data_IF_761530738467
#
_entry.id   IF_761530738467
#
_cell.length_a   1.000
_cell.length_b   1.000
_cell.length_c   1.000
_cell.angle_alpha   90.00
_cell.angle_beta   90.00
_cell.angle_gamma   90.00
#
_symmetry.space_group_name_H-M   'P 1'
#
loop_
_entity.id
_entity.type
_entity.pdbx_description
1 polymer ?
#
# COMPACT_ATOMS: atom_id res chain seq x y z
N UNK A 1 39.14 15.29 12.93
CA UNK A 1 37.96 14.57 11.57
C UNK A 1 37.33 15.96 11.39
N UNK A 2 37.00 15.95 10.20
CA UNK A 2 35.62 17.13 9.86
C UNK A 2 34.73 17.52 10.34
N UNK A 3 34.30 18.54 10.79
CA UNK A 3 33.18 18.60 11.34
C UNK A 3 31.93 18.62 10.58
N UNK A 4 30.96 17.75 11.31
CA UNK A 4 29.64 17.34 10.54
C UNK A 4 28.31 18.17 11.18
N UNK A 5 27.37 18.61 10.52
CA UNK A 5 26.16 19.45 10.99
C UNK A 5 24.74 18.34 10.91
N UNK A 6 24.11 18.34 11.81
CA UNK A 6 23.22 16.93 11.93
C UNK A 6 22.26 18.04 12.21
N UNK A 7 21.32 18.03 10.73
CA UNK A 7 19.90 19.05 11.27
C UNK A 7 18.75 18.23 10.80
N UNK A 8 17.99 18.06 12.10
CA UNK A 8 17.10 17.84 12.52
C UNK A 8 15.70 18.71 11.94
N UNK A 9 14.94 18.30 11.01
CA UNK A 9 13.25 18.83 10.59
C UNK A 9 12.41 18.16 11.37
N UNK A 10 11.35 18.68 11.97
CA UNK A 10 9.91 18.76 12.36
C UNK A 10 9.36 18.95 11.09
N UNK A 11 8.13 18.40 10.54
CA UNK A 11 7.46 18.56 9.30
C UNK A 11 5.71 19.38 9.92
N UNK A 12 5.66 20.28 9.35
CA UNK A 12 4.59 20.47 9.80
C UNK A 12 3.71 20.87 8.32
N UNK A 13 2.04 21.34 8.18
CA UNK A 13 1.44 21.45 7.59
C UNK A 13 2.02 23.30 6.70
N UNK A 14 1.76 24.13 8.03
CA UNK A 14 2.11 25.42 7.90
C UNK A 14 3.69 25.69 7.71
N UNK A 15 4.62 24.85 9.11
CA UNK A 15 5.55 25.50 8.83
C UNK A 15 6.68 24.22 9.36
N UNK A 16 7.90 24.67 9.22
CA UNK A 16 9.06 23.63 9.76
C UNK A 16 9.61 24.01 10.50
N UNK A 17 9.88 23.02 11.64
CA UNK A 17 10.93 23.54 12.81
C UNK A 17 12.03 22.11 12.59
N UNK A 18 13.20 23.62 12.99
CA UNK A 18 14.94 23.22 12.53
C UNK A 18 15.13 22.85 13.44
N UNK A 19 16.34 21.91 13.85
CA UNK A 19 17.37 22.18 15.09
C UNK A 19 18.63 21.87 14.09
N UNK A 20 19.37 22.53 14.56
CA UNK A 20 21.09 22.33 13.85
C UNK A 20 21.45 21.46 15.57
N UNK A 21 22.70 20.13 15.13
CA UNK A 21 23.56 19.89 15.97
C UNK A 21 24.78 19.83 15.21
N UNK A 22 25.95 20.37 16.31
CA UNK A 22 27.16 19.51 16.12
C UNK A 22 27.74 17.77 16.29
N UNK A 23 28.74 17.59 15.97
CA UNK A 23 29.54 16.63 16.17
C UNK A 23 29.06 16.23 17.59
N UNK A 24 29.47 16.70 18.20
CA UNK A 24 29.07 16.74 19.94
C UNK A 24 27.95 16.31 20.37
N UNK A 25 26.74 16.54 19.47
CA UNK A 25 25.24 16.36 19.58
C UNK A 25 24.94 18.09 20.93
N UNK A 26 25.41 19.09 20.92
CA UNK A 26 25.40 20.22 21.48
C UNK A 26 24.34 20.86 20.39
N UNK A 27 23.43 21.83 21.17
CA UNK A 27 22.59 22.19 19.97
C UNK A 27 23.45 23.88 19.63
N UNK A 28 23.26 23.66 18.05
CA UNK A 28 23.85 24.85 17.51
C UNK A 28 23.10 25.96 17.39
N UNK A 29 21.48 25.65 16.74
CA UNK A 29 20.88 26.15 16.56
C UNK A 29 19.66 26.01 16.00
N UNK A 30 18.68 26.73 16.57
CA UNK A 30 16.83 26.49 16.50
C UNK A 30 16.23 27.58 15.97
N UNK A 31 15.75 27.01 14.60
CA UNK A 31 14.39 28.10 13.98
C UNK A 31 13.18 27.66 13.81
N UNK A 32 12.22 28.34 13.23
CA UNK A 32 11.11 27.87 12.36
C UNK A 32 11.20 28.55 11.20
N UNK A 33 10.61 28.38 9.77
CA UNK A 33 10.66 28.34 8.44
C UNK A 33 8.60 27.67 8.35
N UNK A 34 8.21 28.72 7.16
CA UNK A 34 7.02 28.43 6.74
C UNK A 34 7.54 26.93 5.65
N UNK A 35 6.20 26.22 5.40
CA UNK A 35 6.16 25.13 4.62
C UNK A 35 5.99 25.46 3.03
N UNK A 36 6.51 26.81 2.49
CA UNK A 36 6.50 26.61 1.22
C UNK A 36 7.84 27.26 0.80
N UNK A 37 8.01 27.48 -0.59
CA UNK A 37 9.15 27.86 -1.64
C UNK A 37 10.32 29.01 -0.38
N UNK A 38 9.54 30.07 -0.07
CA UNK A 38 10.03 31.57 0.48
C UNK A 38 10.97 30.63 1.98
N UNK A 39 10.25 29.84 2.89
CA UNK A 39 11.09 29.02 3.42
C UNK A 39 11.85 28.26 3.55
N UNK A 40 12.08 27.38 2.45
CA UNK A 40 12.48 26.50 1.73
C UNK A 40 14.09 27.32 1.76
N UNK A 41 13.82 28.34 0.95
CA UNK A 41 14.87 29.31 0.89
C UNK A 41 15.76 29.69 2.00
N UNK A 42 14.72 30.30 2.95
CA UNK A 42 15.47 30.74 4.12
C UNK A 42 16.24 29.82 5.40
N UNK A 43 15.99 28.54 5.33
CA UNK A 43 16.10 27.68 5.59
C UNK A 43 17.27 27.04 5.29
N UNK A 44 17.84 26.68 3.97
CA UNK A 44 18.58 26.72 2.85
C UNK A 44 19.85 27.79 3.50
N UNK A 45 19.75 29.17 3.54
CA UNK A 45 20.81 30.62 3.87
C UNK A 45 20.84 30.34 5.11
N UNK A 46 20.33 29.73 6.12
CA UNK A 46 20.43 29.31 7.67
C UNK A 46 21.48 28.47 7.59
N UNK A 47 21.29 27.17 7.37
CA UNK A 47 22.11 25.85 6.92
C UNK A 47 23.48 26.81 6.54
N UNK A 48 23.28 27.08 5.03
CA UNK A 48 24.94 27.44 4.89
C UNK A 48 25.86 28.35 5.39
N UNK A 49 24.66 29.33 6.31
CA UNK A 49 25.68 30.55 6.57
C UNK A 49 26.21 29.73 8.28
N UNK A 50 25.32 28.67 9.19
CA UNK A 50 25.87 28.37 9.98
C UNK A 50 27.01 27.25 9.87
N UNK A 51 26.75 26.54 8.19
CA UNK A 51 27.80 25.81 8.04
C UNK A 51 29.62 26.49 7.78
N UNK A 52 29.09 27.57 7.37
CA UNK A 52 30.27 28.43 6.91
C UNK A 52 31.10 29.22 8.13
N UNK A 53 29.97 29.57 9.09
CA UNK A 53 30.53 29.74 10.35
C UNK A 53 31.60 28.67 11.58
N UNK A 54 30.99 27.90 11.42
CA UNK A 54 31.01 26.26 12.18
C UNK A 54 32.51 25.54 10.93
N UNK A 55 33.03 25.91 10.04
CA UNK A 55 33.82 25.28 9.13
C UNK A 55 33.34 24.18 9.34
N UNK A 56 32.03 23.88 9.20
CA UNK A 56 31.55 22.15 8.20
C UNK A 56 31.95 21.68 7.12
N UNK A 57 32.67 20.36 7.25
CA UNK A 57 32.85 19.49 6.19
C UNK A 57 31.85 19.13 5.02
N UNK A 58 30.94 18.25 6.13
CA UNK A 58 29.62 17.75 5.50
C UNK A 58 28.25 18.13 6.38
N UNK A 59 27.15 18.39 6.04
CA UNK A 59 25.75 18.46 6.22
C UNK A 59 24.94 17.09 5.93
N UNK A 60 24.39 16.68 7.35
CA UNK A 60 23.45 15.57 6.90
C UNK A 60 21.80 16.47 7.64
N UNK A 61 20.96 16.20 6.50
CA UNK A 61 19.65 16.22 7.24
C UNK A 61 18.91 15.46 7.09
N UNK A 62 17.92 15.51 8.17
CA UNK A 62 16.86 14.73 8.49
C UNK A 62 15.41 14.90 8.63
N UNK A 63 14.34 14.43 8.28
CA UNK A 63 12.85 14.69 8.37
C UNK A 63 11.88 13.33 8.88
N UNK A 64 10.96 13.04 9.34
CA UNK A 64 10.01 12.37 9.39
C UNK A 64 9.68 12.41 7.86
N UNK A 65 9.15 10.95 7.25
CA UNK A 65 7.89 10.89 6.85
C UNK A 65 6.66 10.05 6.86
N UNK A 66 5.71 11.22 7.95
CA UNK A 66 4.28 10.64 8.23
C UNK A 66 3.56 11.08 7.41
N UNK A 67 3.38 12.31 6.42
CA UNK A 67 2.65 12.66 5.05
C UNK A 67 3.38 12.77 3.90
N UNK A 68 2.71 14.06 2.82
CA UNK A 68 3.32 14.57 1.81
C UNK A 68 4.13 15.76 1.98
N UNK A 69 4.03 16.45 3.31
CA UNK A 69 4.40 17.63 3.76
C UNK A 69 6.11 17.94 3.64
N UNK A 70 6.36 16.56 3.47
CA UNK A 70 7.96 16.47 3.68
C UNK A 70 8.80 16.35 1.86
N UNK A 71 7.63 15.95 0.76
CA UNK A 71 8.11 15.81 -0.61
C UNK A 71 8.20 16.58 -1.19
N UNK A 72 7.87 18.51 -1.31
CA UNK A 72 8.34 19.03 -1.75
C UNK A 72 9.35 19.80 -1.38
N UNK A 73 9.50 19.87 0.57
CA UNK A 73 10.93 20.33 1.00
C UNK A 73 12.29 19.49 0.61
N UNK A 74 12.10 18.09 0.48
CA UNK A 74 12.87 17.24 -0.02
C UNK A 74 13.52 17.46 -1.16
N UNK A 75 12.38 17.09 -1.95
CA UNK A 75 13.42 17.63 -3.50
C UNK A 75 14.05 18.78 -3.37
N UNK A 76 13.62 20.07 -3.10
CA UNK A 76 14.16 21.12 -2.99
C UNK A 76 15.34 21.09 -2.57
N UNK A 77 15.34 20.86 -1.19
CA UNK A 77 17.11 20.73 -0.72
C UNK A 77 17.78 19.66 -0.98
N UNK A 78 17.42 18.90 -2.35
CA UNK A 78 18.40 17.92 -3.16
C UNK A 78 18.63 18.68 -4.33
N UNK A 79 17.83 19.24 -4.43
CA UNK A 79 17.86 20.62 -6.21
C UNK A 79 18.73 21.74 -5.73
N UNK A 80 18.94 21.71 -4.48
CA UNK A 80 19.59 23.45 -4.13
C UNK A 80 21.36 22.86 -4.23
N UNK A 81 22.15 23.92 -5.24
CA UNK A 81 23.22 24.18 -5.28
C UNK A 81 24.02 24.28 -4.22
N UNK A 82 24.03 25.19 -3.31
CA UNK A 82 24.52 25.50 -2.21
C UNK A 82 25.02 24.32 -1.13
N UNK A 83 23.77 23.40 -0.74
CA UNK A 83 23.59 22.45 -0.09
C UNK A 83 24.69 21.15 -0.97
N UNK A 84 24.41 21.23 -2.25
CA UNK A 84 25.08 20.25 -3.68
C UNK A 84 26.50 20.20 -2.77
N UNK A 85 27.28 21.86 -2.68
CA UNK A 85 28.70 22.28 -2.60
C UNK A 85 28.85 21.88 -1.64
N UNK A 86 28.08 21.66 -0.29
CA UNK A 86 28.39 21.26 1.15
C UNK A 86 28.66 19.27 1.03
N UNK A 87 28.21 19.27 0.17
CA UNK A 87 28.29 17.33 0.26
C UNK A 87 26.93 16.53 1.11
N UNK A 88 26.22 17.69 1.15
CA UNK A 88 24.78 17.51 2.46
C UNK A 88 24.19 16.31 1.93
N UNK A 89 23.53 15.59 3.22
CA UNK A 89 23.06 13.53 2.38
C UNK A 89 22.21 14.21 3.35
N UNK A 90 20.83 13.67 2.93
CA UNK A 90 19.25 13.90 3.33
C UNK A 90 18.62 12.61 3.58
N UNK A 91 17.92 12.38 4.72
CA UNK A 91 17.47 11.17 5.05
C UNK A 91 16.03 11.76 5.52
N UNK A 92 15.04 11.05 4.68
CA UNK A 92 13.51 10.76 5.00
C UNK A 92 13.31 9.93 5.57
N UNK A 93 13.21 9.70 6.82
CA UNK A 93 13.58 8.77 7.95
C UNK A 93 11.90 8.02 8.49
N UNK A 94 11.83 7.28 8.47
CA UNK A 94 10.55 6.59 9.05
C UNK A 94 9.97 6.49 10.59
N UNK A 95 9.26 7.09 10.78
CA UNK A 95 8.62 7.41 12.11
C UNK A 95 8.57 6.56 12.96
N UNK A 96 8.88 5.41 12.69
CA UNK A 96 9.12 4.26 13.48
C UNK A 96 10.28 4.12 13.88
N UNK A 97 10.91 4.45 13.27
CA UNK A 97 12.62 4.68 13.45
C UNK A 97 13.04 5.51 15.07
N UNK A 98 12.19 7.37 14.39
CA UNK A 98 12.54 8.05 15.19
C UNK A 98 11.14 7.78 16.59
N UNK A 99 10.11 7.35 16.81
CA UNK A 99 9.36 6.60 17.81
C UNK A 99 10.35 5.92 18.93
N UNK A 100 11.18 4.86 17.95
CA UNK A 100 12.04 3.92 19.06
C UNK A 100 13.29 4.46 19.20
N UNK A 101 13.72 5.57 18.87
CA UNK A 101 15.02 6.37 19.34
C UNK A 101 14.41 7.50 20.12
N UNK A 102 13.11 7.83 20.07
CA UNK A 102 12.70 8.90 21.46
C UNK A 102 12.83 8.23 22.75
N UNK A 103 12.37 6.68 22.56
CA UNK A 103 12.45 6.28 23.88
C UNK A 103 13.83 6.19 24.60
N UNK A 104 14.73 6.44 23.91
CA UNK A 104 16.29 6.83 24.44
C UNK A 104 16.57 7.90 26.09
N UNK A 105 15.49 9.31 25.43
CA UNK A 105 15.22 9.65 25.99
C UNK A 105 14.17 9.69 27.35
N UNK A 106 14.59 9.46 28.55
CA UNK A 106 13.74 9.79 29.70
C UNK A 106 12.84 11.48 30.51
N UNK A 107 11.57 11.33 30.37
CA UNK A 107 11.13 12.67 30.60
C UNK A 107 11.31 13.89 29.63
N UNK A 108 11.34 13.41 28.62
CA UNK A 108 11.17 14.41 27.45
C UNK A 108 9.69 15.14 27.33
N UNK A 109 9.90 15.87 27.31
CA UNK A 109 8.48 17.05 27.12
C UNK A 109 8.37 16.57 25.81
N UNK A 110 6.91 16.99 25.47
CA UNK A 110 6.17 16.92 23.86
C UNK A 110 6.69 18.31 23.04
N UNK A 111 7.52 18.79 22.50
CA UNK A 111 7.88 19.63 21.66
C UNK A 111 8.30 20.00 20.32
N UNK A 112 7.82 20.34 18.95
CA UNK A 112 8.45 20.43 18.06
C UNK A 112 9.60 20.54 17.85
N UNK A 113 10.20 21.92 18.72
CA UNK A 113 11.55 21.42 18.89
C UNK A 113 12.52 20.71 18.74
N UNK A 114 11.55 19.78 20.28
CA UNK A 114 12.23 18.39 20.79
C UNK A 114 12.47 17.17 19.72
N UNK A 115 11.44 17.11 19.20
CA UNK A 115 10.97 16.48 17.80
C UNK A 115 12.54 16.16 17.04
N UNK A 116 12.64 17.72 16.63
CA UNK A 116 13.39 17.73 15.26
C UNK A 116 14.97 17.62 15.92
N UNK A 117 14.90 17.97 17.50
CA UNK A 117 16.38 17.87 18.11
C UNK A 117 16.65 16.07 18.32
N UNK A 118 15.24 15.19 18.13
CA UNK A 118 15.70 13.45 18.04
C UNK A 118 15.67 13.60 16.66
N UNK A 119 15.39 13.37 15.85
CA UNK A 119 15.76 13.64 14.04
C UNK A 119 17.14 14.06 14.19
N UNK A 120 17.81 15.13 14.17
CA UNK A 120 19.32 15.43 14.19
C UNK A 120 20.03 14.40 15.19
N UNK A 121 19.46 13.94 16.24
CA UNK A 121 20.59 12.83 16.83
C UNK A 121 20.50 11.04 16.16
N UNK A 122 19.34 11.25 15.66
CA UNK A 122 18.87 10.01 14.94
C UNK A 122 19.82 10.06 13.86
N UNK A 123 19.94 10.96 12.89
CA UNK A 123 21.42 11.04 11.94
C UNK A 123 22.56 10.87 12.45
N UNK A 124 22.75 11.97 13.93
CA UNK A 124 23.72 11.67 14.29
C UNK A 124 24.43 9.97 14.96
N UNK A 125 23.46 9.35 15.66
CA UNK A 125 23.68 8.09 15.64
C UNK A 125 24.22 7.02 14.28
N UNK A 126 24.12 7.54 13.14
CA UNK A 126 24.63 7.28 12.00
C UNK A 126 23.59 5.52 11.79
N UNK A 127 22.99 5.19 11.78
CA UNK A 127 22.44 4.17 11.75
C UNK A 127 21.22 4.39 10.42
N UNK A 128 20.91 5.72 10.00
CA UNK A 128 20.20 6.22 9.17
C UNK A 128 21.13 6.26 7.78
N UNK A 129 20.13 5.78 7.04
CA UNK A 129 20.96 6.03 5.41
C UNK A 129 20.03 7.20 4.73
N UNK A 130 21.13 7.79 3.78
CA UNK A 130 20.56 8.83 3.39
C UNK A 130 19.27 8.21 2.03
N UNK A 131 18.73 9.08 1.82
CA UNK A 131 16.51 8.54 0.81
C UNK A 131 17.52 9.22 -0.36
N UNK A 132 17.89 8.95 -1.73
CA UNK A 132 17.60 9.59 -2.67
C UNK A 132 16.36 10.35 -3.53
N UNK A 133 16.71 11.58 -3.83
CA UNK A 133 15.34 12.06 -4.29
C UNK A 133 14.63 11.11 -5.12
N UNK A 134 13.41 11.55 -5.14
CA UNK A 134 12.12 10.84 -5.65
C UNK A 134 12.55 11.20 -7.05
N UNK A 135 12.81 9.75 -7.89
CA UNK A 135 12.95 10.01 -9.46
C UNK A 135 12.16 9.74 -10.21
N UNK A 136 11.90 10.87 -11.18
CA UNK A 136 10.48 12.01 -11.75
C UNK A 136 10.13 10.74 -12.93
N UNK A 137 10.88 9.63 -12.96
CA UNK A 137 10.30 8.61 -14.37
C UNK A 137 9.61 7.56 -13.59
N UNK A 138 9.91 7.06 -12.36
CA UNK A 138 8.47 6.78 -11.32
C UNK A 138 8.08 7.05 -10.49
N UNK A 139 8.34 8.51 -9.86
CA UNK A 139 7.07 9.44 -9.13
C UNK A 139 5.97 9.79 -9.59
N UNK A 140 5.41 9.53 -10.95
CA UNK A 140 3.98 9.94 -11.80
C UNK A 140 3.23 8.36 -11.53
N UNK A 141 3.81 7.49 -11.84
CA UNK A 141 3.39 6.01 -11.77
C UNK A 141 3.33 5.31 -10.48
N UNK A 142 3.97 5.52 -9.46
CA UNK A 142 4.46 5.79 -8.01
C UNK A 142 3.31 6.49 -7.21
N UNK A 143 2.62 7.63 -7.98
CA UNK A 143 1.86 8.03 -7.01
C UNK A 143 0.03 7.25 -7.44
N UNK A 144 0.02 7.26 -9.02
CA UNK A 144 -1.15 6.80 -9.79
C UNK A 144 -1.43 5.01 -8.82
N UNK A 145 -0.33 4.19 -8.68
CA UNK A 145 -0.72 2.57 -8.41
C UNK A 145 -0.98 2.69 -6.54
N UNK A 146 0.16 3.42 -5.62
CA UNK A 146 -1.00 3.98 -4.30
C UNK A 146 -1.76 4.33 -4.75
N UNK A 147 -2.40 5.25 -5.22
CA UNK A 147 -3.92 5.90 -4.89
C UNK A 147 -4.68 4.90 -5.30
N UNK A 148 -4.60 4.00 -6.48
CA UNK A 148 -4.59 2.72 -6.32
C UNK A 148 -5.18 2.07 -5.17
N UNK A 149 -4.08 1.31 -4.98
CA UNK A 149 -3.89 0.78 -3.46
C UNK A 149 -5.22 0.96 -2.47
N UNK A 150 -5.03 2.50 -1.95
CA UNK A 150 -5.80 3.17 -1.16
C UNK A 150 -7.39 2.88 -2.10
N UNK A 151 -8.05 3.36 -2.83
CA UNK A 151 -8.99 3.08 -3.55
C UNK A 151 -9.68 1.87 -3.47
N UNK A 152 -8.92 0.97 -4.03
CA UNK A 152 -9.06 -0.85 -3.91
C UNK A 152 -9.37 -1.02 -2.23
N UNK A 153 -8.83 -0.81 -1.52
CA UNK A 153 -8.84 -0.76 -0.29
C UNK A 153 -10.13 -0.49 0.75
N UNK A 154 -10.57 0.95 0.13
CA UNK A 154 -11.88 1.68 0.55
C UNK A 154 -12.98 1.15 -0.13
N UNK A 155 -13.10 0.26 -1.38
CA UNK A 155 -13.92 -0.81 -2.10
C UNK A 155 -13.88 -1.57 -1.06
N UNK A 156 -12.81 -2.57 -0.93
CA UNK A 156 -13.23 -3.45 0.28
C UNK A 156 -13.83 -3.08 1.33
N UNK A 157 -13.46 -2.29 1.93
CA UNK A 157 -14.51 -1.57 3.14
C UNK A 157 -15.73 -1.49 2.80
N UNK A 158 -15.99 -0.82 2.15
CA UNK A 158 -17.77 -0.85 1.81
C UNK A 158 -18.08 -1.93 0.86
N UNK A 159 -17.59 -2.72 0.49
CA UNK A 159 -18.20 -4.47 -0.43
C UNK A 159 -18.55 -4.91 1.46
N UNK A 160 -17.47 -4.51 2.48
CA UNK A 160 -18.01 -5.42 3.51
C UNK A 160 -19.06 -4.75 4.54
N UNK A 161 -19.33 -3.59 4.51
CA UNK A 161 -20.12 -2.56 4.49
C UNK A 161 -21.67 -3.43 4.49
N UNK A 162 -21.37 -3.26 2.98
CA UNK A 162 -22.42 -3.47 2.36
C UNK A 162 -23.06 -4.78 2.15
N UNK A 163 -22.24 -5.97 2.94
CA UNK A 163 -22.29 -7.93 3.12
C UNK A 163 -23.03 -7.14 4.44
N UNK A 164 -22.56 -6.59 5.39
CA UNK A 164 -23.36 -6.34 6.52
C UNK A 164 -24.93 -6.04 6.48
N UNK A 165 -24.91 -5.28 5.75
CA UNK A 165 -26.31 -4.21 5.59
C UNK A 165 -27.10 -5.13 4.75
N UNK A 166 -27.00 -5.97 3.87
CA UNK A 166 -27.32 -7.15 3.35
C UNK A 166 -27.84 -8.10 4.50
N UNK A 167 -27.29 -8.66 4.92
CA UNK A 167 -27.14 -9.87 6.04
C UNK A 167 -28.44 -9.38 7.22
N UNK A 168 -28.30 -7.79 7.85
CA UNK A 168 -29.48 -6.99 8.41
C UNK A 168 -30.94 -6.98 7.73
N UNK A 169 -30.72 -6.77 6.73
CA UNK A 169 -32.01 -6.93 5.65
C UNK A 169 -32.78 -8.09 5.27
N UNK A 170 -31.19 -8.94 4.94
CA UNK A 170 -31.85 -10.16 4.33
C UNK A 170 -30.57 -11.15 4.55
N UNK A 171 -30.59 -12.14 5.86
CA UNK A 171 -29.72 -12.80 6.51
C UNK A 171 -29.27 -13.83 5.53
N UNK A 172 -29.77 -14.97 4.74
CA UNK A 172 -29.44 -15.38 4.44
C UNK A 172 -29.12 -15.52 2.75
N UNK A 173 -29.61 -14.03 2.60
CA UNK A 173 -28.96 -14.07 0.91
C UNK A 173 -27.64 -13.89 0.51
N UNK A 174 -26.74 -14.01 1.34
CA UNK A 174 -25.30 -13.73 1.35
C UNK A 174 -24.46 -15.33 1.14
N UNK A 175 -25.14 -16.59 2.18
CA UNK A 175 -24.99 -17.88 1.83
C UNK A 175 -25.68 -18.93 0.62
N UNK A 176 -26.54 -18.23 0.28
CA UNK A 176 -27.63 -18.80 -0.64
C UNK A 176 -27.51 -17.67 -1.64
N UNK A 177 -26.89 -16.93 -2.11
CA UNK A 177 -26.27 -15.98 -3.06
C UNK A 177 -26.15 -16.77 -4.66
N UNK A 178 -26.78 -17.03 -5.71
CA UNK A 178 -26.85 -18.01 -6.22
C UNK A 178 -25.92 -16.79 -7.96
N UNK A 179 -26.05 -15.82 -7.29
CA UNK A 179 -25.07 -14.76 -8.70
C UNK A 179 -23.55 -14.88 -8.45
N UNK A 180 -23.06 -15.33 -9.59
CA UNK A 180 -21.45 -15.18 -9.34
C UNK A 180 -21.04 -14.11 -8.63
N UNK A 181 -21.45 -12.79 -8.55
CA UNK A 181 -21.16 -11.48 -7.63
C UNK A 181 -22.41 -10.89 -7.20
N UNK A 182 -21.76 -11.01 -5.75
CA UNK A 182 -23.17 -10.41 -4.75
C UNK A 182 -23.44 -8.81 -4.78
N UNK A 183 -22.80 -7.94 -5.40
CA UNK A 183 -22.55 -6.51 -5.59
C UNK A 183 -22.97 -7.07 -7.33
N UNK A 184 -22.95 -7.33 -7.98
CA UNK A 184 -23.43 -7.58 -9.81
C UNK A 184 -25.16 -7.07 -9.75
N UNK A 185 -25.26 -6.29 -10.93
CA UNK A 185 -26.37 -5.35 -11.11
C UNK A 185 -27.75 -6.37 -10.84
N UNK A 186 -27.71 -7.46 -11.37
CA UNK A 186 -28.72 -8.32 -10.98
C UNK A 186 -29.31 -8.66 -9.63
N UNK A 187 -27.83 -8.83 -8.95
CA UNK A 187 -28.17 -9.30 -7.51
C UNK A 187 -28.09 -8.16 -6.28
N UNK A 188 -27.40 -6.69 -6.99
CA UNK A 188 -28.01 -5.43 -6.09
C UNK A 188 -29.62 -5.29 -6.67
N UNK A 189 -29.82 -5.42 -7.82
CA UNK A 189 -31.72 -5.18 -8.12
C UNK A 189 -32.75 -5.49 -6.92
N UNK A 190 -32.13 -6.91 -6.36
CA UNK A 190 -32.90 -8.08 -6.12
C UNK A 190 -32.66 -7.01 -4.40
N UNK A 191 -31.60 -6.93 -4.04
CA UNK A 191 -31.09 -6.49 -2.19
C UNK A 191 -31.60 -5.15 -2.15
N UNK A 192 -31.65 -4.17 -3.36
CA UNK A 192 -32.15 -2.71 -3.27
C UNK A 192 -33.68 -2.36 -3.38
N UNK A 193 -34.21 -3.30 -4.64
CA UNK A 193 -35.19 -2.69 -4.72
C UNK A 193 -36.67 -3.62 -3.66
N UNK A 194 -36.15 -4.63 -2.99
CA UNK A 194 -37.37 -5.99 -2.79
C UNK A 194 -36.73 -6.47 -1.69
N UNK A 195 -37.95 -6.46 -0.63
CA UNK A 195 -37.57 -7.30 1.04
C UNK A 195 -37.92 -8.49 1.13
N UNK A 196 -37.65 -9.36 1.84
CA UNK A 196 -37.35 -11.10 1.74
C UNK A 196 -39.14 -11.26 1.98
N UNK A 197 -40.20 -10.80 2.67
CA UNK A 197 -41.54 -10.70 2.66
C UNK A 197 -42.02 -10.63 1.49
N UNK A 198 -41.42 -9.26 0.03
CA UNK A 198 -41.97 -9.18 -1.15
C UNK A 198 -41.59 -10.71 -1.89
N UNK A 199 -40.15 -10.77 -2.18
CA UNK A 199 -39.73 -11.62 -2.55
C UNK A 199 -40.41 -13.35 -2.19
N UNK A 200 -41.02 -13.74 -1.43
CA UNK A 200 -41.56 -14.48 -0.97
C UNK A 200 -42.81 -14.72 -1.02
N UNK A 201 -43.91 -13.65 -1.23
CA UNK A 201 -45.22 -13.76 -1.93
C UNK A 201 -44.98 -13.25 -3.51
N UNK A 202 -43.85 -12.67 -4.07
CA UNK A 202 -43.87 -12.12 -5.64
C UNK A 202 -43.92 -13.74 -6.35
N UNK A 203 -44.70 -13.65 -7.71
CA UNK A 203 -44.90 -14.82 -8.33
C UNK A 203 -43.52 -14.73 -8.90
N UNK A 204 -43.57 -16.15 -9.48
CA UNK A 204 -41.80 -16.87 -9.73
C UNK A 204 -41.45 -15.99 -11.41
N UNK A 205 -42.33 -16.43 -12.03
CA UNK A 205 -42.24 -15.43 -13.34
C UNK A 205 -42.18 -13.66 -13.04
N UNK A 206 -42.39 -13.25 -12.40
CA UNK A 206 -42.43 -11.69 -12.19
C UNK A 206 -40.18 -11.23 -11.73
N UNK A 207 -40.77 -12.87 -10.66
CA UNK A 207 -38.95 -12.28 -10.22
C UNK A 207 -38.00 -12.99 -11.26
N UNK A 208 -38.24 -13.80 -12.35
CA UNK A 208 -37.00 -14.27 -13.71
C UNK A 208 -37.32 -12.99 -14.27
N UNK A 209 -38.58 -12.34 -14.78
CA UNK A 209 -38.11 -11.03 -15.50
C UNK A 209 -37.57 -10.01 -15.08
N UNK A 210 -37.71 -10.21 -13.64
CA UNK A 210 -36.47 -8.62 -12.98
C UNK A 210 -34.99 -9.08 -13.09
N UNK A 211 -34.81 -10.36 -12.81
CA UNK A 211 -33.72 -11.14 -12.87
C UNK A 211 -33.14 -11.17 -14.30
N UNK A 212 -33.83 -11.09 -15.19
CA UNK A 212 -33.45 -10.73 -17.00
C UNK A 212 -33.32 -9.55 -17.10
N UNK A 213 -34.17 -8.57 -16.90
CA UNK A 213 -33.86 -7.54 -16.94
C UNK A 213 -32.19 -6.69 -16.54
N UNK A 214 -32.12 -7.37 -15.17
CA UNK A 214 -31.07 -7.14 -14.68
C UNK A 214 -29.49 -7.56 -14.70
N UNK A 215 -29.90 -9.25 -15.14
CA UNK A 215 -28.99 -10.31 -15.91
C UNK A 215 -27.80 -9.85 -16.98
N UNK A 216 -28.13 -9.20 -17.60
CA UNK A 216 -27.09 -8.83 -18.78
C UNK A 216 -26.74 -10.11 -19.84
N UNK A 217 -28.00 -10.94 -20.25
CA UNK A 217 -28.11 -12.40 -20.88
C UNK A 217 -26.84 -13.00 -20.31
N UNK A 218 -26.18 -12.86 -18.70
CA UNK A 218 -25.26 -13.67 -18.12
C UNK A 218 -25.87 -14.86 -17.43
N UNK A 219 -26.60 -15.00 -16.91
CA UNK A 219 -27.45 -15.88 -15.97
C UNK A 219 -27.45 -17.02 -16.41
N UNK A 220 -27.28 -18.05 -15.98
CA UNK A 220 -27.39 -19.17 -16.53
C UNK A 220 -28.16 -20.57 -15.35
N UNK A 221 -29.34 -21.09 -15.81
CA UNK A 221 -29.84 -22.02 -14.82
C UNK A 221 -31.13 -20.77 -13.63
N UNK A 222 -32.13 -20.18 -14.37
CA UNK A 222 -32.78 -18.83 -14.08
C UNK A 222 -33.34 -19.39 -13.03
N UNK A 223 -34.04 -20.46 -13.46
CA UNK A 223 -35.13 -21.48 -12.81
C UNK A 223 -34.90 -22.01 -11.02
N UNK A 224 -33.13 -22.68 -11.21
CA UNK A 224 -32.89 -22.96 -10.19
C UNK A 224 -32.52 -21.48 -8.89
N UNK A 225 -31.66 -20.36 -10.08
CA UNK A 225 -31.05 -19.44 -9.04
C UNK A 225 -32.87 -18.64 -8.35
N UNK A 226 -34.06 -18.46 -9.03
CA UNK A 226 -34.83 -18.19 -8.58
C UNK A 226 -35.97 -18.93 -7.44
N UNK A 227 -35.32 -20.14 -7.49
CA UNK A 227 -35.73 -21.32 -6.87
C UNK A 227 -35.31 -20.53 -5.36
N UNK A 228 -33.82 -20.66 -5.38
CA UNK A 228 -32.69 -20.12 -3.81
C UNK A 228 -33.34 -18.84 -3.35
N UNK A 229 -33.35 -17.65 -4.68
CA UNK A 229 -33.65 -16.59 -4.26
C UNK A 229 -34.70 -16.52 -2.79
N UNK A 230 -36.12 -17.36 -3.43
CA UNK A 230 -36.96 -17.09 -2.83
C UNK A 230 -36.75 -18.72 -1.76
N UNK A 231 -36.22 -19.34 -1.61
CA UNK A 231 -35.86 -20.08 -0.08
C UNK A 231 -35.26 -19.24 0.95
N UNK A 232 -34.27 -18.23 0.14
CA UNK A 232 -32.98 -17.41 1.42
C UNK A 232 -34.28 -16.44 1.95
N UNK A 233 -35.17 -15.92 0.96
CA UNK A 233 -35.73 -15.25 1.62
C UNK A 233 -37.30 -15.43 2.59
N UNK A 234 -37.61 -16.96 2.53
CA UNK A 234 -38.05 -17.61 3.24
C UNK A 234 -37.47 -17.48 4.39
N UNK A 235 -35.87 -17.77 4.31
CA UNK A 235 -35.52 -18.31 5.57
C UNK A 235 -34.67 -16.96 6.88
N UNK A 236 -34.46 -16.23 6.01
CA UNK A 236 -34.39 -14.85 6.72
C UNK A 236 -34.88 -14.38 7.31
N UNK A 237 -34.22 -13.81 8.95
CA UNK A 237 -35.08 -13.00 9.78
C UNK A 237 -35.61 -11.92 9.25
N UNK A 238 -36.79 -11.66 9.40
CA UNK A 238 -37.47 -10.65 9.76
C UNK A 238 -36.87 -8.76 10.05
N UNK A 239 -36.38 -8.07 9.19
CA UNK A 239 -36.29 -6.66 9.54
C UNK A 239 -37.41 -6.25 10.89
N UNK A 240 -37.11 -5.36 12.07
CA UNK A 240 -38.12 -4.57 12.21
C UNK A 240 -38.58 -3.42 11.24
N UNK A 241 -39.98 -3.57 11.10
CA UNK A 241 -40.25 -2.53 10.43
C UNK A 241 -39.87 -1.11 10.30
N UNK A 242 -39.73 -0.94 11.71
CA UNK A 242 -39.35 0.77 11.87
C UNK A 242 -37.62 1.09 11.67
N UNK A 243 -37.35 -0.30 11.55
CA UNK A 243 -35.48 0.15 10.83
C UNK A 243 -35.47 -0.19 9.56
N UNK A 244 -36.94 -0.57 8.60
CA UNK A 244 -36.40 -1.16 7.15
C UNK A 244 -35.75 0.32 6.74
N UNK A 245 -36.69 1.50 6.45
CA UNK A 245 -36.26 2.85 5.60
C UNK A 245 -34.59 2.98 5.64
N UNK A 246 -34.11 2.71 7.44
CA UNK A 246 -32.89 3.16 7.82
C UNK A 246 -31.89 2.30 6.94
N UNK A 247 -31.86 1.33 6.87
CA UNK A 247 -31.33 0.09 6.34
C UNK A 247 -31.55 0.38 5.00
N UNK A 248 -32.53 0.59 3.99
CA UNK A 248 -33.03 0.44 2.71
C UNK A 248 -32.11 1.66 2.33
N UNK A 249 -31.94 2.94 2.80
CA UNK A 249 -31.22 4.09 2.62
C UNK A 249 -30.10 3.90 2.71
N UNK A 250 -29.57 3.62 3.64
CA UNK A 250 -28.08 2.90 4.06
C UNK A 250 -27.40 1.86 3.55
N UNK A 251 -28.25 0.57 2.68
CA UNK A 251 -27.90 0.14 1.57
C UNK A 251 -27.85 0.66 0.29
N UNK A 252 -28.73 1.44 -0.40
CA UNK A 252 -28.09 1.67 -1.33
C UNK A 252 -27.33 2.62 -1.34
N UNK A 253 -26.81 3.89 -0.76
CA UNK A 253 -26.02 4.21 -0.53
C UNK A 253 -24.57 3.66 -0.80
N UNK A 254 -24.42 2.48 0.10
CA UNK A 254 -23.31 1.46 0.22
C UNK A 254 -23.28 1.14 -1.25
N UNK A 255 -24.30 0.49 -1.95
CA UNK A 255 -24.11 0.26 -3.16
C UNK A 255 -23.88 1.41 -4.27
N UNK A 256 -24.55 2.55 -4.44
CA UNK A 256 -24.08 3.33 -5.41
C UNK A 256 -22.07 3.46 -5.05
N UNK A 257 -21.66 3.59 -3.54
CA UNK A 257 -20.42 4.36 -3.19
C UNK A 257 -19.59 2.77 -4.26
N UNK A 258 -20.05 1.55 -4.00
CA UNK A 258 -19.70 0.62 -4.71
C UNK A 258 -19.37 0.43 -6.53
N UNK A 259 -20.32 0.94 -6.59
CA UNK A 259 -20.45 0.94 -8.10
C UNK A 259 -19.51 2.53 -8.56
N UNK A 260 -19.24 3.40 -7.79
CA UNK A 260 -18.44 4.38 -8.02
C UNK A 260 -17.44 4.38 -8.05
N UNK A 261 -16.79 3.34 -6.70
CA UNK A 261 -15.33 3.23 -6.86
C UNK A 261 -14.98 2.45 -8.04
N UNK A 262 -15.81 1.09 -8.15
CA UNK A 262 -15.45 0.00 -9.44
C UNK A 262 -15.71 1.34 -10.82
N UNK A 263 -16.35 2.33 -11.32
CA UNK A 263 -16.25 2.85 -12.12
C UNK A 263 -14.70 3.73 -12.31
N UNK A 264 -14.62 4.05 -11.04
CA UNK A 264 -13.02 5.29 -10.75
C UNK A 264 -12.05 4.31 -11.15
N UNK A 265 -11.89 2.76 -10.44
CA UNK A 265 -11.07 1.68 -10.65
C UNK A 265 -10.22 1.44 -12.24
N UNK A 266 -11.34 1.62 -13.10
CA UNK A 266 -11.37 1.25 -14.54
C UNK A 266 -10.74 2.69 -14.85
N UNK A 267 -11.15 3.72 -14.55
CA UNK A 267 -10.08 5.00 -14.72
C UNK A 267 -8.28 5.35 -14.43
N UNK A 268 -8.50 4.79 -13.42
CA UNK A 268 -7.07 4.69 -12.48
C UNK A 268 -6.36 3.40 -13.32
N UNK A 269 -7.02 2.53 -13.37
CA UNK A 269 -6.33 1.61 -14.16
C UNK A 269 -6.01 1.61 -15.49
N UNK A 270 -6.65 2.20 -16.01
CA UNK A 270 -6.30 2.97 -17.88
C UNK A 270 -5.25 4.26 -17.40
N UNK A 271 -5.15 4.59 -16.62
CA UNK A 271 -3.81 6.24 -16.32
C UNK A 271 -2.14 5.44 -16.11
N UNK A 272 -2.70 3.78 -14.99
CA UNK A 272 -1.42 3.32 -14.88
C UNK A 272 -1.10 2.68 -16.08
N UNK A 273 -2.00 2.24 -16.97
CA UNK A 273 -1.53 1.61 -17.88
C UNK A 273 -0.88 2.03 -19.19
N UNK A 274 -1.19 3.41 -19.38
CA UNK A 274 -1.01 4.58 -19.79
C UNK A 274 0.59 4.84 -19.78
N UNK A 275 0.87 5.17 -18.64
CA UNK A 275 2.15 5.62 -17.53
C UNK A 275 3.19 4.65 -17.99
N UNK A 276 2.81 3.77 -17.50
CA UNK A 276 4.02 2.96 -17.73
C UNK A 276 4.63 2.04 -19.27
N UNK A 277 3.88 2.35 -20.07
CA UNK A 277 4.13 2.00 -21.46
C UNK A 277 5.58 3.31 -21.76
N UNK A 278 5.46 4.23 -21.01
CA UNK A 278 7.02 5.07 -20.66
C UNK A 278 8.44 4.57 -20.33
N UNK A 279 7.72 3.68 -19.56
CA UNK A 279 8.76 3.00 -18.41
C UNK A 279 9.36 1.55 -19.15
N UNK A 280 10.71 1.29 -19.65
CA UNK A 280 10.68 -0.32 -19.99
C UNK A 280 10.91 -0.74 -18.73
N UNK A 281 10.85 -2.06 -19.26
CA UNK A 281 10.52 -3.22 -18.38
C UNK A 281 10.15 -4.74 -19.03
N UNK A 282 10.92 -5.60 -17.79
CA UNK A 282 10.56 -6.97 -18.68
C UNK A 282 9.40 -7.58 -18.16
N UNK A 283 8.72 -7.00 -16.67
CA UNK A 283 7.72 -7.70 -16.16
C UNK A 283 6.71 -8.56 -16.73
N UNK A 284 5.80 -7.62 -17.75
CA UNK A 284 4.45 -8.38 -18.13
C UNK A 284 5.00 -9.41 -19.06
N UNK A 285 5.96 -9.63 -19.47
CA UNK A 285 6.48 -10.86 -20.29
C UNK A 285 6.18 -12.40 -19.37
N UNK A 286 6.19 -12.06 -17.97
CA UNK A 286 5.54 -13.23 -17.00
C UNK A 286 4.08 -13.16 -16.81
N UNK A 287 3.56 -14.45 -17.36
CA UNK A 287 2.23 -14.85 -17.66
C UNK A 287 2.00 -14.88 -16.59
N UNK A 288 0.48 -13.94 -16.17
CA UNK A 288 -0.42 -13.48 -14.75
C UNK A 288 0.33 -12.25 -14.51
N UNK A 289 1.31 -11.59 -14.77
CA UNK A 289 1.56 -9.97 -15.23
C UNK A 289 1.53 -9.15 -16.00
N UNK A 290 0.24 -8.15 -15.61
CA UNK A 290 -0.24 -7.37 -16.04
C UNK A 290 0.13 -5.94 -16.15
N UNK A 291 -0.49 -5.00 -16.64
CA UNK A 291 0.10 -3.46 -16.62
C UNK A 291 -0.12 -2.91 -14.89
N UNK A 292 -1.07 -3.46 -14.36
CA UNK A 292 -1.30 -3.07 -13.19
C UNK A 292 -0.76 -3.72 -12.39
N UNK A 293 0.40 -4.84 -12.61
CA UNK A 293 1.26 -5.32 -11.34
C UNK A 293 2.41 -5.06 -11.60
N UNK A 294 3.17 -4.85 -12.82
CA UNK A 294 4.03 -4.30 -13.16
C UNK A 294 4.48 -2.97 -13.02
N UNK A 295 3.22 -2.38 -12.83
CA UNK A 295 3.53 -0.48 -12.21
C UNK A 295 3.90 -0.27 -11.11
N UNK A 296 2.96 -1.04 -10.34
CA UNK A 296 3.02 -1.07 -8.61
C UNK A 296 4.24 -1.84 -8.12
N UNK A 297 5.31 -2.96 -9.17
CA UNK A 297 6.10 -3.39 -9.05
C UNK A 297 7.09 -2.13 -9.13
N UNK A 298 7.37 -2.37 -9.95
CA UNK A 298 8.35 -1.26 -11.07
C UNK A 298 8.58 0.26 -10.22
N UNK A 299 6.97 1.10 -9.99
CA UNK A 299 7.79 2.47 -9.46
C UNK A 299 7.82 2.51 -7.88
N UNK A 300 7.97 1.42 -7.22
CA UNK A 300 8.29 1.27 -5.42
C UNK A 300 9.74 0.67 -5.53
N UNK A 301 10.33 0.05 -6.74
CA UNK A 301 11.49 -0.49 -7.07
C UNK A 301 12.60 0.79 -7.18
N UNK A 302 12.14 1.60 -8.33
CA UNK A 302 13.15 2.42 -9.19
C UNK A 302 13.68 1.83 -10.12
N UNK A 303 15.22 2.55 -9.65
CA UNK A 303 16.30 1.81 -10.31
C UNK A 303 16.69 0.27 -9.75
N UNK A 304 16.68 -0.94 -10.20
CA UNK A 304 17.16 -1.84 -9.41
C UNK A 304 18.76 -2.13 -8.95
N UNK A 305 19.33 -1.22 -9.89
CA UNK A 305 20.46 -1.16 -9.35
C UNK A 305 20.90 -1.16 -7.87
N UNK A 306 20.07 -0.23 -7.50
CA UNK A 306 20.24 -0.07 -5.60
C UNK A 306 20.11 -0.79 -4.84
N UNK A 307 19.50 -2.05 -5.48
CA UNK A 307 19.73 -3.42 -4.73
C UNK A 307 20.93 -4.14 -5.02
N UNK A 308 21.35 -4.58 -4.29
CA UNK A 308 22.78 -5.34 -4.56
C UNK A 308 22.65 -7.32 -4.97
N UNK A 309 20.90 -7.68 -4.39
CA UNK A 309 20.97 -9.03 -4.46
C UNK A 309 19.37 -8.77 -4.40
N UNK A 310 18.54 -10.17 -5.00
CA UNK A 310 17.21 -10.34 -4.40
C UNK A 310 17.07 -10.11 -2.75
N UNK A 311 17.58 -10.09 -2.16
CA UNK A 311 17.42 -10.94 -0.62
C UNK A 311 17.31 -8.72 0.06
N UNK A 312 18.19 -8.17 -0.37
CA UNK A 312 18.03 -6.74 -0.56
C UNK A 312 16.69 -6.14 -1.03
N UNK A 313 16.32 -6.90 -2.22
CA UNK A 313 14.72 -6.56 -2.15
C UNK A 313 13.50 -6.91 -1.89
N UNK A 314 13.90 -7.90 -1.16
CA UNK A 314 12.70 -8.44 -0.27
C UNK A 314 12.61 -8.21 1.04
N UNK A 315 13.47 -7.98 1.75
CA UNK A 315 14.34 -7.18 3.13
C UNK A 315 13.27 -5.34 2.75
N UNK A 316 13.56 -4.95 1.51
CA UNK A 316 13.15 -3.44 1.47
C UNK A 316 11.19 -3.66 0.99
N UNK A 317 10.53 -4.36 0.28
CA UNK A 317 9.20 -5.52 0.24
C UNK A 317 9.07 -5.92 1.52
N UNK A 318 9.54 -5.90 2.60
CA UNK A 318 9.30 -6.45 4.03
C UNK A 318 8.52 -8.22 3.80
N UNK A 319 9.03 -8.71 2.94
CA UNK A 319 8.99 -10.15 2.51
C UNK A 319 9.94 -10.77 3.33
N UNK A 320 10.56 -10.73 4.87
CA UNK A 320 11.93 -11.30 5.39
C UNK A 320 10.67 -11.51 6.54
N UNK A 321 11.86 -12.41 7.09
CA UNK A 321 11.31 -12.91 8.63
C UNK A 321 11.97 -12.81 9.29
N UNK A 322 11.65 -12.36 10.81
CA UNK A 322 12.82 -12.00 11.86
C UNK A 322 13.39 -13.37 12.02
N UNK A 323 15.18 -13.63 12.49
CA UNK A 323 15.22 -14.85 12.78
C UNK A 323 15.45 -14.63 14.18
N UNK A 324 13.95 -15.02 14.89
CA UNK A 324 14.47 -15.54 16.36
C UNK A 324 15.32 -16.90 16.69
N UNK A 325 16.26 -16.50 16.61
CA UNK A 325 17.53 -17.53 17.32
C UNK A 325 17.54 -17.54 18.70
N UNK A 326 16.84 -18.06 19.82
CA UNK A 326 17.85 -18.52 20.85
C UNK A 326 18.50 -19.90 20.77
N UNK A 327 20.00 -19.79 21.32
CA UNK A 327 20.40 -20.44 20.73
C UNK A 327 20.31 -22.15 20.97
N UNK A 328 18.99 -22.78 21.54
CA UNK A 328 18.53 -23.87 21.31
C UNK A 328 17.32 -24.16 21.15
N UNK A 329 16.00 -22.84 20.55
CA UNK A 329 14.91 -22.98 19.59
C UNK A 329 14.73 -22.11 18.69
N UNK A 330 14.36 -22.81 17.47
CA UNK A 330 13.75 -22.45 16.40
C UNK A 330 12.24 -22.55 16.13
N UNK A 331 11.57 -20.84 16.28
CA UNK A 331 10.29 -20.85 16.26
C UNK A 331 10.11 -21.35 15.22
N UNK A 332 8.42 -22.25 15.16
CA UNK A 332 7.97 -22.63 13.53
C UNK A 332 7.54 -21.39 12.75
N UNK A 333 6.72 -20.60 14.10
CA UNK A 333 5.78 -19.07 13.66
C UNK A 333 6.87 -18.00 13.99
N UNK A 334 7.31 -18.09 12.88
CA UNK A 334 7.84 -16.05 12.92
C UNK A 334 7.15 -14.96 12.01
N UNK A 335 6.94 -14.11 12.78
CA UNK A 335 5.88 -12.98 12.29
C UNK A 335 6.84 -12.17 11.11
N UNK A 336 5.97 -11.89 9.80
CA UNK A 336 6.59 -11.26 8.65
C UNK A 336 7.15 -9.63 8.95
N UNK A 337 7.82 -9.27 8.46
CA UNK A 337 8.19 -7.74 8.79
C UNK A 337 7.59 -6.99 8.49
N UNK A 338 7.55 -5.87 9.60
CA UNK A 338 6.35 -4.86 9.26
C UNK A 338 6.28 -3.31 8.96
N UNK A 339 8.15 -3.25 8.71
CA UNK A 339 9.03 -2.22 8.46
C UNK A 339 9.63 -1.67 7.14
N UNK A 340 9.45 -2.80 6.20
CA UNK A 340 9.31 -2.93 4.57
C UNK A 340 8.44 -1.94 3.56
N UNK A 341 8.28 -1.43 2.78
CA UNK A 341 7.58 -1.08 1.63
C UNK A 341 6.46 -1.73 1.32
N UNK A 342 5.06 -1.25 2.24
CA UNK A 342 3.70 -2.05 2.19
C UNK A 342 3.38 -2.01 0.98
N UNK A 343 3.19 -1.23 -0.22
CA UNK A 343 2.94 -0.71 -1.46
C UNK A 343 3.45 -2.12 -2.20
N UNK A 344 4.86 -2.16 -2.48
CA UNK A 344 5.63 -2.77 -2.50
C UNK A 344 5.39 -4.28 -2.49
N UNK A 345 5.16 -4.66 -1.26
CA UNK A 345 4.86 -5.87 -0.62
C UNK A 345 3.07 -6.64 -1.39
N UNK A 346 2.64 -5.13 -1.17
CA UNK A 346 1.00 -5.58 -1.65
C UNK A 346 0.76 -6.07 -3.01
N UNK A 347 2.03 -5.18 -4.17
CA UNK A 347 2.07 -5.36 -5.36
C UNK A 347 2.71 -7.31 -5.99
N UNK A 348 3.71 -7.27 -4.87
CA UNK A 348 4.18 -8.86 -4.99
C UNK A 348 3.38 -9.82 -4.34
N UNK A 349 2.35 -9.79 -3.50
CA UNK A 349 1.81 -10.31 -3.22
C UNK A 349 -0.06 -10.30 -4.28
N UNK A 350 -0.27 -10.16 -4.91
CA UNK A 350 -0.84 -9.98 -5.99
C UNK A 350 -0.69 -10.30 -7.05
N UNK A 351 0.76 -10.07 -7.55
CA UNK A 351 1.16 -10.85 -8.59
C UNK A 351 1.42 -11.96 -8.44
N UNK A 352 2.35 -12.46 -7.16
CA UNK A 352 2.03 -13.87 -7.17
C UNK A 352 1.10 -14.71 -7.08
N UNK A 353 -0.36 -14.33 -6.30
CA UNK A 353 -1.76 -14.73 -6.56
C UNK A 353 -1.96 -14.70 -7.66
N UNK A 354 -1.62 -13.90 -9.00
CA UNK A 354 -2.26 -14.12 -10.72
C UNK A 354 -1.51 -15.07 -10.60
N UNK A 355 0.41 -15.04 -10.79
CA UNK A 355 1.56 -15.96 -11.43
C UNK A 355 1.31 -17.51 -11.03
N UNK A 356 0.91 -17.53 -10.23
CA UNK A 356 0.21 -18.94 -9.43
C UNK A 356 -0.82 -19.65 -10.33
N UNK A 357 -1.51 -19.10 -10.57
CA UNK A 357 -2.45 -19.45 -11.57
C UNK A 357 -2.06 -19.72 -13.25
N UNK A 358 -1.20 -19.10 -13.89
CA UNK A 358 -0.58 -19.23 -14.82
C UNK A 358 0.35 -19.72 -14.84
N UNK A 359 1.58 -19.98 -14.09
CA UNK A 359 2.78 -20.70 -14.03
C UNK A 359 2.93 -21.51 -13.23
N UNK A 360 2.80 -22.84 -14.07
CA UNK A 360 3.07 -24.15 -13.23
C UNK A 360 3.74 -24.44 -11.97
N UNK A 361 5.07 -24.02 -12.20
CA UNK A 361 5.65 -24.25 -11.46
C UNK A 361 5.79 -23.00 -10.20
N UNK A 362 5.22 -21.81 -10.58
CA UNK A 362 4.61 -21.51 -9.20
C UNK A 362 3.18 -21.68 -8.40
N UNK A 363 2.45 -22.44 -9.56
CA UNK A 363 1.27 -22.72 -8.80
C UNK A 363 1.76 -24.24 -8.23
N UNK A 364 2.67 -25.07 -8.19
CA UNK A 364 3.12 -26.23 -7.76
C UNK A 364 3.82 -26.05 -6.01
N UNK A 365 4.49 -24.67 -6.48
CA UNK A 365 4.88 -24.23 -5.43
C UNK A 365 4.21 -23.61 -4.02
N UNK A 366 2.83 -22.97 -5.03
CA UNK A 366 1.90 -22.50 -3.81
C UNK A 366 1.21 -23.75 -3.02
N UNK A 367 0.89 -24.51 -3.85
CA UNK A 367 -0.06 -25.69 -3.39
C UNK A 367 1.02 -26.71 -2.69
N UNK A 368 2.48 -26.91 -2.40
CA UNK A 368 3.11 -27.53 -1.13
C UNK A 368 2.83 -26.39 -0.29
N UNK A 369 3.01 -25.38 -0.39
CA UNK A 369 3.39 -24.31 1.03
C UNK A 369 1.93 -24.30 1.51
N UNK A 370 0.43 -24.31 0.80
CA UNK A 370 -0.70 -24.48 1.36
C UNK A 370 -0.55 -25.75 2.10
N UNK A 371 -0.38 -26.96 1.24
CA UNK A 371 -0.51 -27.88 2.12
C UNK A 371 0.74 -28.02 3.69
N UNK A 372 1.97 -27.63 4.16
CA UNK A 372 2.15 -27.25 4.70
C UNK A 372 2.29 -26.59 5.50
N UNK A 373 1.17 -25.68 5.51
CA UNK A 373 0.94 -24.52 6.64
C UNK A 373 -0.75 -24.99 7.11
N UNK A 374 0.19 -24.98 8.99
CA UNK A 374 -1.01 -25.33 9.98
C UNK A 374 -1.96 -23.64 10.36
N UNK A 375 -1.69 -23.17 10.03
CA UNK A 375 -2.63 -21.71 10.06
C UNK A 375 -3.20 -21.06 8.77
N UNK A 376 -4.09 -20.27 8.68
CA UNK A 376 -3.87 -19.06 7.52
C UNK A 376 -3.41 -19.66 6.43
N UNK A 377 -3.66 -20.74 6.25
CA UNK A 377 -2.72 -21.78 4.62
C UNK A 377 -2.83 -21.22 3.42
N UNK A 378 -3.69 -20.14 3.06
CA UNK A 378 -3.66 -19.36 1.87
C UNK A 378 -2.74 -17.99 2.15
N UNK A 379 -2.67 -17.57 2.95
CA UNK A 379 -2.22 -16.27 3.11
C UNK A 379 -0.53 -16.85 3.15
N UNK A 380 0.07 -17.31 3.98
CA UNK A 380 0.79 -17.40 4.20
C UNK A 380 1.22 -18.84 2.86
N UNK A 381 1.07 -19.13 2.18
CA UNK A 381 1.56 -19.99 0.76
C UNK A 381 1.78 -19.02 -0.23
N UNK A 382 0.53 -17.63 -0.14
CA UNK A 382 0.90 -16.61 -1.17
C UNK A 382 2.03 -16.05 -1.14
N UNK A 383 2.58 -15.45 0.45
CA UNK A 383 3.31 -14.52 0.83
C UNK A 383 4.80 -15.33 0.58
N UNK A 384 4.80 -16.32 0.83
CA UNK A 384 5.99 -17.60 0.20
C UNK A 384 6.00 -17.63 -0.98
N UNK A 385 4.91 -17.43 -2.35
CA UNK A 385 5.24 -17.50 -3.41
C UNK A 385 5.67 -16.53 -3.94
N UNK A 386 5.22 -15.13 -3.36
CA UNK A 386 5.68 -13.51 -3.47
C UNK A 386 7.09 -13.92 -3.37
N UNK A 387 7.63 -13.77 -2.17
CA UNK A 387 9.21 -14.04 -1.90
C UNK A 387 9.84 -14.87 -2.86
N UNK A 388 9.51 -15.67 -3.16
CA UNK A 388 9.97 -16.60 -4.97
C UNK A 388 10.06 -15.39 -5.94
N UNK A 389 8.61 -15.19 -5.71
CA UNK A 389 8.73 -13.77 -7.20
C UNK A 389 9.57 -13.08 -7.28
N UNK A 390 9.61 -12.40 -5.90
CA UNK A 390 10.84 -11.66 -5.97
C UNK A 390 12.33 -11.56 -6.49
N UNK A 391 12.54 -12.93 -6.74
CA UNK A 391 14.14 -13.48 -7.00
C UNK A 391 13.69 -13.55 -8.25
N UNK A 392 13.00 -14.16 -9.18
CA UNK A 392 12.53 -13.66 -10.69
C UNK A 392 12.22 -12.28 -11.27
N UNK A 393 11.72 -11.49 -10.15
CA UNK A 393 11.93 -9.84 -10.62
C UNK A 393 12.92 -9.14 -10.41
N UNK A 394 13.49 -9.49 -9.32
CA UNK A 394 15.09 -8.70 -9.17
C UNK A 394 15.75 -9.43 -10.57
N UNK A 395 16.08 -10.53 -10.65
CA UNK A 395 16.66 -10.88 -12.27
C UNK A 395 16.26 -10.53 -13.44
N UNK A 396 15.08 -10.59 -13.88
CA UNK A 396 14.75 -9.89 -15.45
C UNK A 396 14.86 -8.90 -15.08
N UNK A 397 14.93 -7.79 -14.03
CA UNK A 397 14.77 -6.31 -14.42
C UNK A 397 16.23 -6.13 -14.29
N UNK A 398 17.22 -6.59 -13.34
CA UNK A 398 18.63 -6.27 -12.90
C UNK A 398 19.85 -6.85 -14.82
N UNK A 399 19.01 -8.00 -15.53
CA UNK A 399 19.92 -8.37 -16.57
C UNK A 399 19.19 -7.67 -17.79
N UNK A 400 17.78 -7.15 -17.85
CA UNK A 400 17.12 -6.71 -19.04
C UNK A 400 16.22 -8.08 -19.86
N UNK A 401 16.38 -8.68 -19.20
CA UNK A 401 15.80 -10.20 -19.69
C UNK A 401 14.04 -10.44 -19.69
N UNK A 402 14.33 -10.81 -21.13
CA UNK A 402 12.43 -11.49 -20.91
C UNK A 402 12.39 -12.61 -20.50
N UNK A 403 10.76 -12.74 -19.58
CA UNK A 403 11.09 -14.29 -19.28
C UNK A 403 10.79 -15.16 -19.95
N UNK A 404 11.03 -15.65 -19.92
CA UNK A 404 11.49 -17.74 -20.61
C UNK A 404 11.04 -18.61 -19.68
N UNK A 405 9.83 -19.51 -20.02
CA UNK A 405 9.50 -20.84 -19.26
C UNK A 405 10.50 -21.46 -19.51
N UNK A 406 10.50 -22.36 -17.93
CA UNK A 406 12.06 -23.29 -18.33
C UNK A 406 11.08 -24.28 -18.98
N UNK A 407 11.34 -24.50 -19.58
CA UNK A 407 11.18 -26.27 -20.29
C UNK A 407 11.16 -27.35 -19.42
N UNK A 408 10.44 -27.87 -19.15
CA UNK A 408 10.66 -29.07 -17.93
C UNK A 408 10.68 -30.30 -19.21
N UNK A 409 12.28 -30.93 -19.08
CA UNK A 409 12.59 -31.88 -19.79
C UNK A 409 12.79 -33.04 -18.78
#
# INVERSE_FOLDING_TARGET
MGRTLFIGIDIGADSNVVRILDDTGEDVCGFTVSNDLPGTERLVDKVVDVANALPADNVKIGMEATNLYWWHLSQALHDDPQLTALGTEIAVINPKIIDGFKSIYTDMAKTDALDARVIADCLRFGRVRPTPPPDMRYAPLQRLTRFRYHMVGNLTREKNRASNLIFLKFSSYNMDCPFSNLFGQASSAVVENLTPDQIAAMPVEELVDMMLQHGNKRLKDIPEMTKTIKRAARNSYRLNPKMQESVDITLAMSLETIRFFESQKKKIDQAIAKEIKAIPHTLETIPGIGPVYSAGIVAEIGDISRFDNHNALAKFAGLTWRQNQSSKFNAQDIPLTRSGNYYLRYYLVEAANSVRVWEPEYGEFYRRKFTEARHHNHKRALVLTARKLVRMVFTLLSQGQIYKQRRMN
#
